data_IF_590899710087
#
_entry.id   IF_590899710087
#
_cell.length_a   1.000
_cell.length_b   1.000
_cell.length_c   1.000
_cell.angle_alpha   90.00
_cell.angle_beta   90.00
_cell.angle_gamma   90.00
#
_symmetry.space_group_name_H-M   'P 1'
#
loop_
_entity.id
_entity.type
_entity.pdbx_description
1 polymer ?
#
# COMPACT_ATOMS: atom_id res chain seq x y z
N UNK A 1 15.64 -15.87 -21.24
CA UNK A 1 15.81 -16.83 -20.94
C UNK A 1 16.99 -16.10 -19.48
N UNK A 2 16.50 -15.25 -18.54
CA UNK A 2 17.17 -15.03 -17.23
C UNK A 2 16.84 -15.58 -15.77
N UNK A 3 17.75 -16.40 -15.06
CA UNK A 3 17.46 -16.40 -13.88
C UNK A 3 17.34 -15.74 -12.99
N UNK A 4 16.07 -15.72 -12.69
CA UNK A 4 15.33 -14.70 -11.28
C UNK A 4 16.11 -15.93 -10.19
N UNK A 5 17.64 -15.19 -10.08
CA UNK A 5 18.10 -15.77 -8.53
C UNK A 5 16.94 -15.12 -7.29
N UNK A 6 16.50 -15.97 -6.63
CA UNK A 6 15.50 -15.51 -5.51
C UNK A 6 16.21 -14.91 -4.55
N UNK A 7 16.07 -14.03 -4.38
CA UNK A 7 16.74 -12.63 -3.57
C UNK A 7 15.78 -13.70 -2.18
N UNK A 8 17.24 -13.20 -1.42
CA UNK A 8 16.70 -14.76 0.09
C UNK A 8 15.97 -13.73 0.91
N UNK A 9 14.60 -13.67 0.69
CA UNK A 9 13.91 -13.04 1.78
C UNK A 9 14.15 -12.90 3.29
N UNK A 10 15.03 -11.97 4.14
CA UNK A 10 15.20 -12.13 5.47
C UNK A 10 14.12 -11.82 6.01
N UNK A 11 13.58 -12.49 7.43
CA UNK A 11 13.56 -12.11 8.15
C UNK A 11 13.90 -11.25 9.72
N UNK A 12 14.02 -10.06 9.97
CA UNK A 12 14.43 -9.54 11.12
C UNK A 12 13.14 -9.27 12.19
N UNK A 13 14.06 -9.23 13.44
CA UNK A 13 12.88 -8.36 14.82
C UNK A 13 12.95 -7.24 14.21
N UNK A 14 11.58 -6.59 14.83
CA UNK A 14 11.26 -4.84 14.51
C UNK A 14 10.76 -4.47 15.51
N UNK A 15 10.09 -3.13 15.87
CA UNK A 15 9.70 -2.36 16.44
C UNK A 15 8.40 -2.26 15.33
N UNK A 16 7.47 -1.65 16.38
CA UNK A 16 5.85 -1.26 15.78
C UNK A 16 5.47 -0.31 14.22
N UNK A 17 6.85 0.10 14.23
CA UNK A 17 7.18 0.81 13.05
C UNK A 17 8.31 0.14 11.93
N UNK A 18 8.60 -0.93 12.10
CA UNK A 18 9.63 -1.42 11.33
C UNK A 18 10.62 -1.38 11.06
N UNK A 19 11.43 -0.74 12.27
CA UNK A 19 12.78 -0.72 12.27
C UNK A 19 13.25 -1.47 13.23
N UNK A 20 14.48 -2.48 12.52
CA UNK A 20 15.43 -3.21 12.89
C UNK A 20 16.00 -3.14 14.21
N UNK A 21 15.34 -4.27 15.16
CA UNK A 21 15.94 -4.19 16.98
C UNK A 21 16.83 -5.80 16.83
N UNK A 22 18.10 -5.02 17.44
CA UNK A 22 18.54 -6.64 18.60
C UNK A 22 17.49 -6.76 19.04
N UNK A 23 17.70 -8.15 18.94
CA UNK A 23 16.96 -8.79 20.26
C UNK A 23 17.23 -9.63 20.84
N UNK A 24 18.40 -8.79 21.48
CA UNK A 24 19.46 -9.23 22.52
C UNK A 24 19.12 -8.14 23.94
N UNK A 25 18.72 -7.37 23.01
CA UNK A 25 18.28 -5.58 24.12
C UNK A 25 17.13 -5.71 24.88
N UNK A 26 17.36 -5.07 25.81
CA UNK A 26 16.13 -4.77 26.65
C UNK A 26 15.33 -4.36 25.77
N UNK A 27 13.81 -5.11 26.18
CA UNK A 27 12.34 -4.55 25.47
C UNK A 27 12.29 -4.68 24.05
N UNK A 28 13.28 -5.34 23.51
CA UNK A 28 13.25 -5.88 21.74
C UNK A 28 12.06 -6.89 21.79
N UNK A 29 11.86 -7.49 23.03
CA UNK A 29 10.94 -8.57 22.80
C UNK A 29 9.93 -8.39 24.31
N UNK A 30 8.58 -8.45 24.17
CA UNK A 30 7.82 -8.04 25.49
C UNK A 30 7.92 -9.27 25.81
N UNK A 31 7.74 -9.67 27.47
CA UNK A 31 7.87 -10.34 27.96
C UNK A 31 6.56 -10.30 29.14
N UNK A 32 5.50 -10.41 29.21
CA UNK A 32 4.82 -10.33 30.31
C UNK A 32 3.94 -11.26 31.10
N UNK A 33 4.68 -11.13 32.60
CA UNK A 33 3.95 -12.80 33.37
C UNK A 33 2.44 -12.68 33.98
N UNK A 34 1.80 -13.69 33.13
CA UNK A 34 -0.09 -13.64 33.66
C UNK A 34 -0.08 -14.52 34.22
N UNK A 35 0.73 -14.93 35.06
CA UNK A 35 0.07 -16.13 35.92
C UNK A 35 -0.59 -16.17 36.61
N UNK A 36 -0.38 -15.03 37.72
CA UNK A 36 -1.51 -14.05 38.10
C UNK A 36 -3.00 -14.89 38.02
N UNK A 37 -3.47 -14.38 36.56
CA UNK A 37 -4.74 -14.16 35.98
C UNK A 37 -5.16 -15.95 35.24
N UNK A 38 -4.04 -16.84 35.56
CA UNK A 38 -4.64 -18.53 35.34
C UNK A 38 -4.41 -19.59 36.56
N UNK A 39 -4.88 -20.41 36.56
CA UNK A 39 -5.06 -21.69 37.38
C UNK A 39 -3.86 -22.49 37.06
N UNK A 40 -2.75 -22.11 38.05
CA UNK A 40 -1.42 -22.72 37.44
C UNK A 40 -1.12 -23.91 38.55
N UNK A 41 -0.33 -25.02 37.73
CA UNK A 41 -0.09 -26.22 38.92
C UNK A 41 1.89 -25.98 39.25
N UNK A 42 1.62 -27.13 40.74
CA UNK A 42 2.83 -27.38 41.36
C UNK A 42 3.12 -28.36 41.06
N UNK A 43 4.69 -28.88 40.46
CA UNK A 43 5.10 -30.41 40.56
C UNK A 43 6.04 -30.57 41.79
N UNK A 44 6.80 -31.78 42.28
CA UNK A 44 7.97 -32.16 42.95
C UNK A 44 9.09 -32.34 41.94
N UNK A 45 10.22 -32.00 42.13
CA UNK A 45 10.82 -31.99 40.99
C UNK A 45 12.50 -32.31 41.85
N UNK A 46 13.08 -33.58 41.57
CA UNK A 46 14.02 -34.28 42.44
C UNK A 46 15.28 -32.77 41.54
N UNK A 47 16.19 -32.62 42.63
CA UNK A 47 17.26 -32.34 42.17
C UNK A 47 18.22 -32.97 41.91
N UNK A 48 19.47 -32.62 41.77
CA UNK A 48 21.07 -33.08 41.04
C UNK A 48 21.42 -33.78 42.65
N UNK A 49 21.16 -33.04 43.50
CA UNK A 49 21.47 -33.23 44.72
C UNK A 49 20.71 -34.47 45.60
N UNK A 50 19.76 -35.02 44.90
CA UNK A 50 18.42 -36.19 45.59
C UNK A 50 17.45 -35.50 46.33
N UNK A 51 17.05 -34.17 46.66
CA UNK A 51 16.29 -33.63 47.25
C UNK A 51 15.18 -33.21 46.43
N UNK A 52 14.08 -33.32 46.72
CA UNK A 52 12.78 -32.78 46.02
C UNK A 52 12.42 -31.23 46.32
N UNK A 53 12.14 -30.50 45.57
CA UNK A 53 11.77 -28.98 45.56
C UNK A 53 10.02 -29.30 45.07
N UNK A 54 9.15 -28.06 45.49
CA UNK A 54 8.12 -27.98 44.70
C UNK A 54 8.42 -27.01 43.83
N UNK A 55 8.06 -26.98 42.30
CA UNK A 55 7.83 -26.22 40.88
C UNK A 55 6.99 -25.62 40.75
N UNK A 56 6.69 -24.47 40.70
CA UNK A 56 5.66 -23.86 40.28
C UNK A 56 5.30 -23.55 38.98
N UNK A 57 4.44 -23.64 38.24
CA UNK A 57 4.41 -23.48 37.12
C UNK A 57 3.92 -21.58 36.83
N UNK A 58 4.61 -21.03 35.96
CA UNK A 58 4.48 -19.63 35.31
C UNK A 58 4.33 -19.71 33.57
N UNK A 59 3.04 -18.92 33.77
CA UNK A 59 3.11 -18.82 32.53
C UNK A 59 3.23 -17.01 31.69
N UNK A 60 4.07 -17.31 30.68
CA UNK A 60 4.76 -16.03 29.72
C UNK A 60 3.83 -15.61 28.85
N UNK A 61 3.69 -14.09 28.88
CA UNK A 61 3.15 -13.99 27.06
C UNK A 61 4.19 -13.44 26.92
N UNK A 62 4.18 -13.15 25.71
CA UNK A 62 5.96 -13.13 24.61
C UNK A 62 4.94 -12.59 23.24
N UNK A 63 5.21 -11.25 22.91
CA UNK A 63 5.11 -10.42 22.00
C UNK A 63 6.14 -9.61 21.16
N UNK A 64 5.98 -9.40 20.37
CA UNK A 64 6.82 -8.17 19.25
C UNK A 64 6.32 -8.37 18.16
N UNK A 65 7.43 -7.72 16.98
CA UNK A 65 7.34 -7.80 15.69
C UNK A 65 8.17 -7.74 14.84
N UNK A 66 8.16 -9.02 14.16
CA UNK A 66 9.37 -9.20 12.82
C UNK A 66 8.62 -8.45 11.15
N UNK A 67 9.28 -8.35 10.50
CA UNK A 67 9.40 -7.64 8.85
C UNK A 67 9.98 -8.34 8.06
N UNK A 68 9.63 -8.54 7.24
CA UNK A 68 10.42 -9.14 5.68
C UNK A 68 11.16 -8.27 4.76
N UNK A 69 12.39 -8.31 4.18
CA UNK A 69 13.67 -7.58 3.60
C UNK A 69 13.61 -8.43 2.93
N UNK A 70 14.44 -7.94 1.79
CA UNK A 70 14.75 -8.33 0.67
C UNK A 70 16.31 -7.26 0.64
N UNK A 71 17.07 -8.12 0.56
CA UNK A 71 18.45 -7.26 1.11
C UNK A 71 18.66 -6.01 2.09
N UNK A 72 18.40 -4.86 1.78
CA UNK A 72 18.25 -4.05 2.95
C UNK A 72 16.79 -3.62 3.06
N UNK A 73 16.19 -3.79 2.05
CA UNK A 73 14.72 -3.18 1.87
C UNK A 73 13.80 -3.74 2.41
N UNK A 74 12.62 -2.92 3.48
CA UNK A 74 12.06 -3.77 3.73
C UNK A 74 10.56 -3.89 2.68
N UNK A 75 10.13 -5.03 2.71
CA UNK A 75 8.96 -5.67 1.46
C UNK A 75 7.85 -5.91 2.81
N UNK A 76 7.49 -5.96 3.83
CA UNK A 76 6.36 -6.65 4.62
C UNK A 76 6.03 -5.11 5.49
N UNK A 77 5.43 -4.95 6.31
CA UNK A 77 4.66 -4.26 7.32
C UNK A 77 4.82 -4.86 8.30
N UNK A 78 5.52 -4.80 9.27
CA UNK A 78 5.76 -5.45 10.85
C UNK A 78 4.37 -5.84 10.94
N UNK A 79 4.85 -7.25 11.24
CA UNK A 79 4.06 -8.38 11.35
C UNK A 79 4.31 -9.15 12.68
N UNK A 80 2.96 -8.65 13.90
CA UNK A 80 2.65 -9.46 15.31
C UNK A 80 3.29 -10.48 15.63
N UNK A 81 3.57 -10.95 16.32
CA UNK A 81 3.57 -12.71 17.07
C UNK A 81 3.50 -12.29 18.24
N UNK A 82 2.34 -13.46 19.06
CA UNK A 82 1.88 -13.31 20.49
C UNK A 82 1.56 -15.00 20.79
N UNK A 83 2.35 -14.93 21.93
CA UNK A 83 2.29 -16.60 21.88
C UNK A 83 2.58 -16.77 23.24
N UNK A 84 1.64 -17.34 24.45
CA UNK A 84 1.88 -17.75 25.78
C UNK A 84 2.77 -19.15 25.73
N UNK A 85 3.82 -19.17 27.05
CA UNK A 85 4.83 -20.04 27.06
C UNK A 85 4.82 -20.25 28.63
N UNK A 86 4.42 -21.89 28.75
CA UNK A 86 4.28 -22.17 30.08
C UNK A 86 5.79 -22.66 30.74
N UNK A 87 6.46 -22.46 32.06
CA UNK A 87 7.65 -23.11 32.31
C UNK A 87 7.43 -22.93 33.95
N UNK A 88 8.54 -24.47 34.48
CA UNK A 88 8.13 -24.63 35.92
C UNK A 88 9.68 -24.39 36.70
N UNK A 89 9.85 -22.87 37.28
CA UNK A 89 10.47 -22.37 38.30
C UNK A 89 10.61 -23.19 40.08
N UNK A 90 11.37 -22.74 40.59
CA UNK A 90 11.56 -23.20 42.14
C UNK A 90 11.45 -22.36 42.91
N UNK A 91 10.17 -21.22 42.42
CA UNK A 91 10.27 -20.53 43.53
C UNK A 91 8.81 -20.17 43.54
N UNK A 92 8.41 -19.42 44.93
CA UNK A 92 6.96 -19.02 45.02
C UNK A 92 6.57 -18.46 43.82
N UNK A 93 5.33 -18.32 43.52
CA UNK A 93 3.90 -18.44 42.27
C UNK A 93 3.67 -16.96 42.24
N UNK A 94 4.24 -15.91 43.45
CA UNK A 94 4.48 -14.74 43.47
C UNK A 94 5.55 -13.84 43.05
N UNK A 95 6.77 -14.50 42.65
CA UNK A 95 7.94 -14.31 42.30
C UNK A 95 7.78 -13.36 41.50
N UNK A 96 8.51 -12.41 41.23
CA UNK A 96 8.59 -11.36 40.47
C UNK A 96 9.80 -11.85 39.45
N UNK A 97 9.42 -11.74 38.07
CA UNK A 97 10.40 -13.02 37.15
C UNK A 97 10.98 -11.51 36.45
N UNK A 98 12.25 -11.72 36.04
CA UNK A 98 13.05 -11.18 34.35
C UNK A 98 13.39 -12.07 33.71
N UNK A 99 13.08 -11.44 32.23
CA UNK A 99 13.32 -12.89 31.25
C UNK A 99 14.58 -11.48 30.02
N UNK A 100 15.34 -12.85 29.73
CA UNK A 100 16.19 -12.21 29.07
C UNK A 100 16.35 -13.12 27.31
N UNK A 101 16.27 -12.75 26.08
CA UNK A 101 16.25 -13.08 24.99
C UNK A 101 18.24 -13.58 25.50
N UNK A 102 18.31 -14.97 24.89
CA UNK A 102 19.69 -15.67 24.53
C UNK A 102 19.93 -16.13 23.15
N UNK A 103 19.04 -15.92 22.13
CA UNK A 103 19.03 -16.91 21.18
C UNK A 103 17.61 -16.36 20.48
N UNK A 104 18.01 -15.54 19.03
CA UNK A 104 16.74 -15.30 18.46
C UNK A 104 17.25 -15.65 16.73
N UNK A 105 16.41 -16.62 16.05
CA UNK A 105 16.03 -16.78 15.08
C UNK A 105 14.91 -16.88 14.20
N UNK A 106 15.03 -16.14 12.96
CA UNK A 106 13.61 -16.29 11.98
C UNK A 106 14.34 -16.21 10.40
N UNK A 107 13.53 -17.61 9.94
CA UNK A 107 13.41 -18.29 9.12
C UNK A 107 12.20 -18.06 8.61
N UNK A 108 12.32 -17.80 6.93
CA UNK A 108 11.20 -17.82 6.23
C UNK A 108 11.14 -18.83 5.23
N UNK A 109 10.46 -19.39 4.85
CA UNK A 109 10.32 -20.59 3.40
C UNK A 109 9.52 -20.51 2.43
N UNK A 110 9.44 -20.21 1.36
CA UNK A 110 8.73 -19.68 0.54
C UNK A 110 7.77 -20.73 -0.13
N UNK A 111 6.56 -20.73 -0.04
CA UNK A 111 5.15 -21.53 -0.03
C UNK A 111 5.23 -21.83 -1.46
N UNK A 112 4.69 -20.70 -2.04
CA UNK A 112 4.77 -20.56 -3.60
C UNK A 112 4.72 -18.97 -3.82
N UNK A 113 5.32 -19.02 -4.81
CA UNK A 113 4.69 -17.11 -6.02
C UNK A 113 4.26 -17.39 -7.06
N UNK A 114 3.17 -17.78 -7.01
CA UNK A 114 1.90 -17.60 -8.09
C UNK A 114 1.86 -16.24 -8.12
N UNK A 115 2.15 -15.63 -9.44
CA UNK A 115 1.82 -13.99 -9.74
C UNK A 115 2.38 -13.22 -9.13
N UNK A 116 3.63 -12.91 -8.63
CA UNK A 116 4.34 -11.87 -7.70
C UNK A 116 3.15 -11.45 -6.18
N UNK A 117 2.03 -12.02 -5.86
CA UNK A 117 2.28 -12.62 -4.41
C UNK A 117 2.80 -13.61 -3.33
N UNK A 118 3.40 -12.79 -2.53
CA UNK A 118 4.11 -13.64 -1.18
C UNK A 118 3.61 -14.56 -0.71
N UNK A 119 3.63 -16.21 -0.77
CA UNK A 119 3.20 -16.77 -0.01
C UNK A 119 4.48 -17.84 0.93
N UNK A 120 4.89 -17.09 2.26
CA UNK A 120 5.51 -17.35 2.96
C UNK A 120 5.00 -18.42 4.51
N UNK A 121 6.04 -19.13 4.91
CA UNK A 121 6.01 -19.59 6.19
C UNK A 121 7.21 -19.18 7.03
N UNK A 122 7.19 -18.24 7.89
CA UNK A 122 7.64 -17.59 8.65
C UNK A 122 7.73 -18.66 10.11
N UNK A 123 9.50 -19.28 10.32
CA UNK A 123 9.52 -19.60 11.63
C UNK A 123 10.18 -18.75 12.14
N UNK A 124 9.68 -18.89 13.90
CA UNK A 124 10.09 -17.71 15.04
C UNK A 124 10.63 -18.96 15.73
N UNK A 125 12.20 -18.38 16.31
CA UNK A 125 12.38 -19.29 17.58
C UNK A 125 13.15 -18.46 18.44
N UNK A 126 12.70 -18.82 19.26
CA UNK A 126 13.31 -17.50 20.34
C UNK A 126 13.51 -18.47 21.97
N UNK A 127 15.01 -18.16 21.80
CA UNK A 127 15.42 -19.05 23.25
C UNK A 127 15.54 -17.53 24.45
N UNK A 128 14.79 -17.99 25.13
CA UNK A 128 14.47 -17.36 26.52
C UNK A 128 14.88 -17.95 27.96
N UNK A 129 15.32 -16.96 28.53
CA UNK A 129 15.86 -17.28 29.91
C UNK A 129 15.02 -16.76 31.41
N UNK A 130 14.58 -17.08 32.51
CA UNK A 130 13.85 -16.52 32.93
C UNK A 130 14.36 -16.83 34.54
N UNK A 131 14.48 -15.71 35.20
CA UNK A 131 14.98 -15.98 36.62
C UNK A 131 14.28 -14.60 37.89
N UNK A 132 14.28 -14.80 38.83
CA UNK A 132 13.61 -14.16 39.66
C UNK A 132 14.47 -12.36 39.87
N UNK A 133 14.00 -11.54 40.15
CA UNK A 133 14.32 -10.03 40.31
C UNK A 133 15.33 -10.53 41.49
N UNK A 134 15.46 -10.66 42.49
CA UNK A 134 15.72 -9.81 43.82
C UNK A 134 16.62 -11.26 44.37
N UNK A 135 16.88 -12.14 43.88
CA UNK A 135 17.57 -13.62 44.14
C UNK A 135 18.55 -13.74 43.62
N UNK A 136 20.01 -14.07 44.35
CA UNK A 136 21.32 -14.58 43.59
C UNK A 136 21.51 -15.52 42.58
N UNK A 137 22.20 -15.65 41.63
CA UNK A 137 22.38 -16.24 40.39
C UNK A 137 22.73 -17.80 41.07
N UNK A 138 22.32 -18.48 39.86
CA UNK A 138 22.54 -19.86 39.25
C UNK A 138 21.60 -21.03 39.69
N UNK A 139 20.89 -21.31 40.24
CA UNK A 139 20.07 -22.34 40.69
C UNK A 139 18.38 -22.37 40.49
N UNK A 140 17.74 -21.05 40.51
CA UNK A 140 16.80 -20.87 40.06
C UNK A 140 16.17 -20.15 38.52
N UNK A 141 17.21 -20.11 37.80
CA UNK A 141 17.12 -20.00 36.67
C UNK A 141 16.49 -20.75 35.67
N UNK A 142 15.74 -20.71 34.53
CA UNK A 142 15.27 -21.65 33.52
C UNK A 142 15.16 -20.92 32.38
N UNK A 143 16.23 -21.58 31.54
CA UNK A 143 16.13 -21.86 30.05
C UNK A 143 15.02 -22.67 29.16
N UNK A 144 14.51 -22.21 28.06
CA UNK A 144 13.09 -22.61 27.58
C UNK A 144 13.14 -21.88 26.09
N UNK A 145 12.68 -22.64 25.16
CA UNK A 145 12.38 -21.88 23.63
C UNK A 145 11.31 -22.09 23.36
N UNK A 146 10.87 -21.15 22.60
CA UNK A 146 9.39 -20.70 21.96
C UNK A 146 9.80 -20.82 20.57
N UNK A 147 8.49 -21.62 19.91
CA UNK A 147 8.71 -21.43 18.76
C UNK A 147 7.52 -20.87 18.37
N UNK A 148 7.63 -20.25 17.39
CA UNK A 148 5.79 -19.77 16.26
C UNK A 148 6.54 -19.90 14.95
N UNK A 149 4.85 -20.52 14.40
CA UNK A 149 5.16 -20.82 13.01
C UNK A 149 3.89 -19.33 12.76
N UNK A 150 4.12 -18.90 11.75
CA UNK A 150 3.30 -17.57 10.68
C UNK A 150 3.47 -17.81 9.45
N UNK A 151 2.05 -18.16 8.88
CA UNK A 151 1.83 -18.03 7.69
C UNK A 151 1.57 -16.69 7.34
N UNK A 152 2.18 -15.87 6.29
CA UNK A 152 2.24 -14.85 5.49
C UNK A 152 1.58 -15.17 4.16
N UNK A 153 0.17 -14.42 3.94
CA UNK A 153 -0.41 -14.30 2.52
C UNK A 153 -0.96 -13.02 2.45
N UNK A 154 -0.23 -12.60 1.12
CA UNK A 154 -0.71 -11.38 0.53
C UNK A 154 -1.55 -11.85 -0.30
N UNK A 155 -2.90 -10.92 -0.29
CA UNK A 155 -4.26 -11.27 -0.90
C UNK A 155 -4.48 -9.73 -1.35
N UNK A 156 -4.80 -10.12 -3.17
CA UNK A 156 -5.47 -8.52 -3.49
C UNK A 156 -6.38 -8.13 -2.77
N UNK A 157 -6.30 -6.75 -2.79
CA UNK A 157 -7.53 -6.32 -1.84
C UNK A 157 -8.69 -6.41 -3.05
N UNK A 158 -10.05 -6.78 -2.94
CA UNK A 158 -11.21 -6.83 -3.56
C UNK A 158 -11.29 -5.08 -3.91
N UNK A 159 -10.86 -4.79 -5.22
CA UNK A 159 -11.23 -3.08 -6.03
C UNK A 159 -12.79 -3.26 -6.67
N UNK A 160 -13.29 -2.32 -6.63
CA UNK A 160 -14.03 -1.49 -7.11
C UNK A 160 -14.04 -0.53 -7.49
N UNK A 161 -13.80 0.24 -9.14
CA UNK A 161 -14.02 1.01 -10.03
C UNK A 161 -15.12 1.41 -10.27
N UNK A 162 -16.21 2.22 -10.54
CA UNK A 162 -16.74 3.07 -10.97
C UNK A 162 -16.66 4.34 -11.49
N UNK A 163 -17.70 5.08 -12.31
CA UNK A 163 -17.10 6.20 -13.24
C UNK A 163 -18.86 6.86 -13.50
N UNK A 164 -18.60 7.74 -12.63
CA UNK A 164 -19.77 8.96 -12.99
C UNK A 164 -19.11 9.60 -14.58
N UNK A 165 -20.17 10.29 -15.54
CA UNK A 165 -19.45 10.64 -16.71
C UNK A 165 -21.24 11.56 -17.02
N UNK A 166 -20.61 12.95 -17.09
CA UNK A 166 -21.51 13.53 -17.79
C UNK A 166 -20.81 14.84 -18.93
N UNK A 167 -21.92 15.46 -19.40
CA UNK A 167 -21.37 16.92 -20.21
C UNK A 167 -21.28 18.11 -19.09
N UNK A 168 -20.51 18.91 -19.69
CA UNK A 168 -20.38 20.04 -19.07
C UNK A 168 -21.83 21.30 -19.69
N UNK A 169 -22.82 21.73 -19.33
CA UNK A 169 -23.55 22.42 -19.68
C UNK A 169 -23.68 24.22 -19.20
N UNK A 170 -23.63 25.26 -20.08
CA UNK A 170 -23.42 26.58 -19.70
C UNK A 170 -24.03 27.10 -18.64
N UNK A 171 -23.18 27.71 -17.64
CA UNK A 171 -23.52 27.98 -16.47
C UNK A 171 -24.05 27.00 -15.68
N UNK A 172 -23.99 25.46 -15.71
CA UNK A 172 -24.69 24.58 -15.14
C UNK A 172 -23.29 24.24 -13.73
N UNK A 173 -23.66 24.26 -12.49
CA UNK A 173 -22.47 24.40 -10.90
C UNK A 173 -22.87 23.17 -10.76
N UNK A 174 -23.82 22.54 -10.86
CA UNK A 174 -24.37 21.48 -9.97
C UNK A 174 -24.73 20.23 -10.86
N UNK A 175 -24.60 19.01 -10.44
CA UNK A 175 -24.70 17.67 -11.46
C UNK A 175 -25.24 16.78 -10.32
N UNK A 176 -26.15 16.35 -10.64
CA UNK A 176 -27.11 14.63 -10.03
C UNK A 176 -27.49 13.35 -10.64
N UNK A 177 -27.79 12.63 -10.37
CA UNK A 177 -27.73 11.47 -11.06
C UNK A 177 -28.77 11.25 -12.37
N UNK A 178 -29.30 12.65 -12.13
CA UNK A 178 -30.28 12.23 -13.85
C UNK A 178 -29.44 12.84 -14.67
N UNK A 179 -28.35 13.38 -14.57
CA UNK A 179 -27.12 13.89 -15.70
C UNK A 179 -25.84 13.22 -15.90
N UNK A 180 -26.63 11.78 -15.24
CA UNK A 180 -25.40 10.75 -15.70
C UNK A 180 -25.75 9.87 -17.09
N UNK A 181 -24.60 10.03 -18.02
CA UNK A 181 -24.59 9.29 -19.29
C UNK A 181 -24.92 7.64 -18.99
N UNK A 182 -25.77 7.05 -19.36
CA UNK A 182 -26.18 5.75 -18.86
C UNK A 182 -25.28 4.74 -19.55
N UNK A 183 -24.85 5.20 -20.93
CA UNK A 183 -23.54 4.11 -21.79
C UNK A 183 -22.19 4.42 -20.48
N UNK A 184 -21.85 4.56 -19.87
CA UNK A 184 -20.48 4.67 -19.17
C UNK A 184 -20.50 4.13 -17.47
N UNK A 185 -21.89 4.58 -17.33
CA UNK A 185 -22.31 3.96 -15.37
C UNK A 185 -23.84 4.37 -15.45
N UNK A 186 -24.49 3.83 -14.22
CA UNK A 186 -25.86 3.73 -13.98
C UNK A 186 -26.08 3.68 -12.77
N UNK A 187 -25.41 3.66 -11.95
CA UNK A 187 -25.56 4.08 -10.27
C UNK A 187 -25.64 5.45 -9.53
N UNK A 188 -25.44 6.60 -10.23
CA UNK A 188 -24.86 7.40 -10.27
C UNK A 188 -23.74 8.14 -9.29
N UNK A 189 -23.63 9.38 -8.92
CA UNK A 189 -22.68 9.91 -7.46
C UNK A 189 -22.82 9.11 -6.82
N UNK A 190 -21.89 8.46 -6.29
CA UNK A 190 -21.79 7.53 -4.94
C UNK A 190 -21.54 7.80 -3.74
N UNK A 191 -22.02 7.70 -2.69
CA UNK A 191 -21.55 8.47 -1.45
C UNK A 191 -20.39 8.44 -1.31
N UNK A 192 -19.66 9.51 -0.90
CA UNK A 192 -18.14 10.00 -0.19
C UNK A 192 -17.68 9.09 0.91
N UNK A 193 -18.31 8.75 1.30
CA UNK A 193 -18.39 7.77 2.77
C UNK A 193 -18.39 6.69 2.72
N UNK A 194 -18.77 5.87 1.40
CA UNK A 194 -19.08 4.30 1.11
C UNK A 194 -17.87 4.11 0.55
N UNK A 195 -17.25 4.64 -0.42
CA UNK A 195 -15.85 4.52 -1.17
C UNK A 195 -14.71 4.76 -0.48
N UNK A 196 -13.57 4.56 -0.63
CA UNK A 196 -11.92 4.78 -0.60
C UNK A 196 -11.78 6.14 -1.00
N UNK A 197 -11.97 6.70 -2.03
CA UNK A 197 -11.83 8.10 -2.48
C UNK A 197 -12.46 7.66 -3.69
N UNK A 198 -12.49 9.40 -4.13
CA UNK A 198 -12.42 9.78 -5.62
C UNK A 198 -11.58 10.88 -6.29
N UNK A 199 -11.59 10.66 -7.26
CA UNK A 199 -11.37 12.25 -8.25
C UNK A 199 -12.31 12.60 -8.91
N UNK A 200 -12.36 14.49 -9.31
CA UNK A 200 -12.88 14.70 -10.45
C UNK A 200 -12.00 15.05 -11.41
N UNK A 201 -12.50 15.02 -12.56
CA UNK A 201 -12.03 15.23 -14.27
C UNK A 201 -12.68 15.98 -14.60
N UNK A 202 -12.16 17.13 -15.25
CA UNK A 202 -12.62 18.10 -16.07
C UNK A 202 -11.99 18.17 -17.42
N UNK A 203 -12.39 18.32 -18.48
CA UNK A 203 -11.59 17.69 -19.51
C UNK A 203 -10.56 16.94 -19.73
N UNK A 204 -10.54 15.86 -19.34
CA UNK A 204 -8.89 15.19 -19.11
C UNK A 204 -8.21 15.57 -17.62
N UNK A 205 -8.19 16.95 -16.98
CA UNK A 205 -7.55 17.15 -15.87
C UNK A 205 -8.25 17.30 -14.53
N UNK A 206 -7.52 16.08 -13.90
CA UNK A 206 -7.49 16.29 -12.36
C UNK A 206 -8.05 17.81 -11.68
N UNK A 207 -9.06 17.50 -10.83
CA UNK A 207 -9.54 18.77 -9.78
C UNK A 207 -8.75 18.99 -8.81
N UNK A 208 -8.41 19.75 -8.09
CA UNK A 208 -7.89 19.80 -6.99
C UNK A 208 -9.56 19.70 -5.71
N UNK A 209 -9.32 19.14 -4.90
CA UNK A 209 -10.53 19.18 -3.81
C UNK A 209 -11.08 20.40 -3.88
N UNK A 210 -10.66 21.69 -3.50
CA UNK A 210 -11.08 23.29 -3.26
C UNK A 210 -12.03 23.48 -4.32
N UNK A 211 -11.93 22.47 -5.63
CA UNK A 211 -13.15 22.83 -6.34
C UNK A 211 -14.36 22.60 -6.97
N UNK A 212 -14.86 21.34 -5.72
CA UNK A 212 -15.27 20.87 -6.00
C UNK A 212 -16.53 19.95 -4.61
N UNK A 213 -17.23 20.33 -4.34
CA UNK A 213 -18.38 19.46 -3.34
C UNK A 213 -19.00 18.16 -3.75
N UNK A 214 -18.68 17.34 -3.22
CA UNK A 214 -19.41 16.04 -3.59
C UNK A 214 -20.64 15.47 -2.34
N UNK A 215 -21.84 15.14 -2.19
CA UNK A 215 -22.17 14.41 -1.62
C UNK A 215 -23.06 13.35 -2.35
N UNK A 216 -23.76 12.33 -1.80
CA UNK A 216 -24.38 11.24 -2.42
C UNK A 216 -25.45 12.34 -3.21
N UNK A 217 -25.62 11.43 -4.85
CA UNK A 217 -26.48 11.85 -5.68
C UNK A 217 -25.82 13.39 -6.14
N UNK A 218 -24.95 14.28 -5.67
CA UNK A 218 -24.69 15.69 -6.44
C UNK A 218 -23.17 16.04 -6.29
N UNK A 219 -22.88 16.53 -7.54
CA UNK A 219 -21.66 17.31 -7.36
C UNK A 219 -21.91 19.20 -7.78
N UNK A 220 -21.07 19.77 -7.09
CA UNK A 220 -20.97 21.00 -7.10
C UNK A 220 -19.99 21.26 -7.82
N UNK A 221 -19.76 22.40 -8.30
CA UNK A 221 -18.79 22.83 -9.35
C UNK A 221 -18.53 24.02 -8.57
N UNK A 222 -17.28 24.37 -7.47
CA UNK A 222 -16.59 25.68 -7.29
C UNK A 222 -15.38 26.56 -7.64
N UNK A 223 -15.91 26.29 -9.12
CA UNK A 223 -14.46 26.70 -10.38
C UNK A 223 -15.45 28.40 -10.45
N UNK A 224 -14.59 29.43 -10.58
CA UNK A 224 -14.11 30.58 -11.32
C UNK A 224 -14.22 30.40 -12.82
N UNK A 225 -13.33 29.67 -13.27
CA UNK A 225 -13.66 29.65 -15.04
C UNK A 225 -14.14 28.35 -15.64
N UNK A 226 -15.45 28.72 -16.06
CA UNK A 226 -16.25 27.93 -16.48
C UNK A 226 -15.89 27.12 -17.47
N UNK A 227 -15.70 25.73 -17.60
CA UNK A 227 -15.39 24.83 -18.68
C UNK A 227 -15.92 25.43 -19.88
N UNK A 228 -15.50 24.46 -21.09
CA UNK A 228 -15.59 24.58 -22.65
C UNK A 228 -16.98 24.15 -22.57
N UNK A 229 -18.29 24.06 -23.29
CA UNK A 229 -19.40 23.78 -23.79
C UNK A 229 -19.22 22.43 -23.84
N UNK A 230 -19.67 21.33 -23.10
CA UNK A 230 -19.36 19.78 -23.54
C UNK A 230 -18.33 18.96 -23.28
N UNK A 231 -17.74 20.39 -22.37
CA UNK A 231 -16.42 19.53 -21.87
C UNK A 231 -16.78 17.95 -20.76
N UNK A 232 -15.98 16.87 -21.27
CA UNK A 232 -16.32 15.76 -20.36
C UNK A 232 -16.07 16.01 -19.06
N UNK A 233 -16.97 15.79 -18.37
CA UNK A 233 -16.85 15.95 -16.63
C UNK A 233 -16.87 14.31 -16.31
N UNK A 234 -16.18 13.67 -15.67
CA UNK A 234 -15.53 12.35 -14.80
C UNK A 234 -15.47 12.29 -13.07
N UNK A 235 -15.71 11.48 -12.70
CA UNK A 235 -15.66 11.31 -11.23
C UNK A 235 -15.58 9.62 -11.25
N UNK A 236 -14.66 9.54 -10.79
CA UNK A 236 -14.01 8.35 -11.01
C UNK A 236 -13.78 7.63 -9.21
N UNK A 237 -14.53 6.66 -8.80
CA UNK A 237 -14.88 6.66 -7.64
C UNK A 237 -13.68 5.16 -7.38
N UNK A 238 -13.20 5.11 -5.92
CA UNK A 238 -12.47 3.77 -5.95
C UNK A 238 -12.65 3.33 -4.73
N UNK A 239 -13.38 1.81 -4.46
CA UNK A 239 -13.44 1.08 -3.30
C UNK A 239 -12.56 0.14 -2.97
N UNK A 240 -11.68 0.14 -2.14
CA UNK A 240 -11.09 -0.98 -1.67
C UNK A 240 -11.49 -1.93 -0.25
N UNK A 241 -11.90 -3.12 -0.53
CA UNK A 241 -12.72 -4.14 0.28
C UNK A 241 -11.45 -5.27 0.29
N UNK A 242 -11.33 -5.43 2.17
CA UNK A 242 -10.52 -6.72 2.38
C UNK A 242 -12.01 -7.98 1.89
N UNK A 243 -11.30 -9.19 2.63
CA UNK A 243 -12.54 -10.25 3.22
C UNK A 243 -13.75 -10.35 4.03
N UNK A 244 -13.75 -9.36 4.61
CA UNK A 244 -14.51 -8.86 5.96
C UNK A 244 -15.27 -7.53 5.48
N UNK A 245 -15.03 -7.12 3.91
CA UNK A 245 -15.85 -6.14 3.40
C UNK A 245 -15.62 -5.12 4.09
N UNK A 246 -14.50 -4.93 4.98
CA UNK A 246 -14.58 -3.34 5.60
C UNK A 246 -13.62 -2.23 4.79
N UNK A 247 -13.90 -0.94 4.69
CA UNK A 247 -13.36 -0.21 3.43
C UNK A 247 -12.22 0.23 4.23
N UNK A 248 -11.13 0.17 2.80
CA UNK A 248 -9.74 0.78 3.16
C UNK A 248 -10.19 2.15 2.92
N UNK A 249 -10.05 3.31 4.20
CA UNK A 249 -9.91 4.46 3.74
C UNK A 249 -8.79 5.25 3.07
N UNK A 250 -9.03 6.18 2.25
CA UNK A 250 -7.70 6.84 1.39
C UNK A 250 -8.35 8.14 1.33
N UNK A 251 -7.10 9.40 1.43
CA UNK A 251 -7.29 10.59 1.70
C UNK A 251 -6.22 10.88 0.26
N UNK A 252 -6.11 11.95 -0.14
CA UNK A 252 -5.79 12.15 -1.57
C UNK A 252 -5.34 13.55 -0.90
N UNK A 253 -4.04 14.18 -1.20
CA UNK A 253 -3.45 15.23 -1.76
C UNK A 253 -2.90 15.60 -2.85
N UNK A 254 -2.86 17.05 -3.17
CA UNK A 254 -2.32 17.36 -4.46
C UNK A 254 -1.10 18.52 -3.80
N UNK A 255 -0.03 18.46 -4.88
CA UNK A 255 1.01 19.62 -5.12
C UNK A 255 0.47 20.16 -6.68
N UNK A 256 0.19 21.02 -6.57
CA UNK A 256 -0.13 22.07 -7.52
C UNK A 256 0.94 23.40 -7.84
N UNK A 257 1.49 23.32 -9.05
CA UNK A 257 2.63 24.16 -9.63
C UNK A 257 2.64 24.59 -10.76
N UNK A 258 2.80 25.88 -10.91
CA UNK A 258 2.84 25.85 -12.81
C UNK A 258 4.02 26.22 -13.63
N UNK A 259 4.65 25.40 -14.18
CA UNK A 259 6.23 25.42 -14.94
C UNK A 259 6.26 26.86 -15.25
N UNK A 260 7.50 27.12 -14.79
CA UNK A 260 8.28 28.81 -15.66
C UNK A 260 9.04 28.34 -17.24
N UNK A 261 9.17 26.81 -17.68
CA UNK A 261 9.40 26.46 -18.94
C UNK A 261 11.10 26.82 -18.72
N UNK A 262 11.89 26.63 -17.46
CA UNK A 262 13.27 27.03 -17.17
C UNK A 262 13.89 25.71 -16.77
N UNK A 263 12.89 25.63 -15.17
CA UNK A 263 13.57 24.83 -14.42
C UNK A 263 12.86 23.04 -14.71
N UNK A 264 13.70 22.43 -13.49
CA UNK A 264 13.25 20.86 -14.10
C UNK A 264 13.21 20.12 -12.74
N UNK A 265 13.29 21.29 -11.59
CA UNK A 265 12.76 21.01 -9.69
C UNK A 265 11.79 21.63 -9.26
N UNK A 266 11.00 21.86 -8.63
CA UNK A 266 9.69 22.50 -8.44
C UNK A 266 10.12 21.82 -6.44
N UNK A 267 9.79 22.77 -6.03
CA UNK A 267 10.11 23.08 -4.47
C UNK A 267 8.33 23.68 -3.65
N UNK A 268 8.29 23.20 -2.44
CA UNK A 268 7.31 23.82 -1.85
C UNK A 268 6.67 24.99 -1.95
N UNK A 269 7.88 26.04 -2.06
CA UNK A 269 7.99 27.47 -2.42
C UNK A 269 7.10 27.75 -3.65
N UNK A 270 6.87 26.84 -4.58
CA UNK A 270 6.51 26.87 -6.04
C UNK A 270 4.85 26.33 -5.59
N UNK A 271 4.45 26.19 -4.60
CA UNK A 271 3.12 25.25 -4.54
C UNK A 271 1.98 26.37 -4.62
N UNK A 272 0.77 25.94 -5.30
CA UNK A 272 -0.14 26.79 -5.93
C UNK A 272 -1.40 25.86 -4.55
N UNK A 273 -1.76 26.40 -3.61
CA UNK A 273 -2.53 25.70 -2.34
C UNK A 273 -2.04 25.62 -1.73
N UNK A 274 -2.22 25.06 -0.61
CA UNK A 274 -2.00 24.64 0.88
C UNK A 274 -1.06 23.38 1.04
N UNK A 275 -0.82 22.26 0.37
CA UNK A 275 -0.25 21.26 0.69
C UNK A 275 1.26 21.01 0.21
N UNK A 276 2.33 20.87 0.64
CA UNK A 276 3.67 20.77 -0.05
C UNK A 276 3.92 19.12 -0.47
N UNK A 277 4.75 18.83 -1.17
CA UNK A 277 5.45 17.87 -1.32
C UNK A 277 5.82 16.67 -0.56
N UNK A 278 5.04 16.02 -0.49
CA UNK A 278 4.82 14.82 0.23
C UNK A 278 5.78 13.69 0.70
N UNK A 279 6.82 13.29 1.80
CA UNK A 279 7.81 12.17 1.60
C UNK A 279 6.51 11.08 0.83
N UNK A 280 7.16 10.44 -0.14
CA UNK A 280 7.15 9.13 -0.88
C UNK A 280 6.79 7.78 0.20
N UNK A 281 7.63 8.03 1.30
CA UNK A 281 7.52 6.81 2.41
C UNK A 281 6.04 7.10 3.05
N UNK A 282 5.61 8.06 3.18
CA UNK A 282 4.21 8.28 3.96
C UNK A 282 2.94 8.27 3.15
N UNK A 283 3.31 7.92 2.11
CA UNK A 283 1.59 7.61 1.25
C UNK A 283 1.87 6.19 0.81
N UNK A 284 0.75 5.85 -0.37
CA UNK A 284 0.53 4.29 -0.57
C UNK A 284 1.56 4.59 -2.25
N UNK A 285 0.89 5.71 -2.49
CA UNK A 285 1.77 6.14 -4.21
C UNK A 285 1.26 7.12 -4.64
N UNK A 286 2.16 7.53 -6.14
CA UNK A 286 2.09 8.96 -6.16
C UNK A 286 2.03 8.73 -8.03
N UNK A 287 1.44 10.10 -8.33
CA UNK A 287 0.67 10.24 -9.96
C UNK A 287 1.58 12.02 -10.12
N UNK A 288 2.09 11.87 -10.98
CA UNK A 288 2.84 12.79 -11.31
C UNK A 288 1.92 13.18 -12.43
N UNK A 289 1.52 14.51 -12.84
CA UNK A 289 0.80 14.72 -14.24
C UNK A 289 1.28 15.93 -14.92
N UNK A 290 2.05 16.25 -15.96
CA UNK A 290 2.34 17.46 -16.44
C UNK A 290 1.18 18.01 -17.74
N UNK A 291 0.08 18.65 -17.41
CA UNK A 291 -0.71 19.28 -18.72
C UNK A 291 -1.79 17.86 -18.82
N UNK A 292 -1.92 17.70 -17.17
CA UNK A 292 -2.90 16.44 -17.54
C UNK A 292 -2.65 15.10 -17.44
N UNK A 293 -1.58 15.22 -18.66
CA UNK A 293 -0.67 13.74 -19.22
C UNK A 293 -0.12 12.85 -17.80
N UNK A 294 -0.28 11.81 -17.34
CA UNK A 294 0.14 11.13 -16.37
C UNK A 294 1.61 10.53 -16.83
N UNK A 295 2.67 10.71 -16.17
CA UNK A 295 4.27 10.86 -16.22
C UNK A 295 4.37 9.31 -15.87
N UNK A 296 5.62 9.22 -16.89
CA UNK A 296 6.24 8.05 -16.29
C UNK A 296 7.23 7.99 -15.04
N UNK A 297 6.82 6.94 -13.98
CA UNK A 297 7.46 7.38 -13.08
C UNK A 297 9.50 7.13 -12.77
N UNK A 298 9.90 6.81 -14.26
CA UNK A 298 10.95 6.46 -14.49
C UNK A 298 11.66 8.57 -14.71
N UNK A 299 10.94 8.98 -14.94
CA UNK A 299 10.88 10.34 -15.66
C UNK A 299 10.77 11.52 -14.46
N UNK A 300 10.65 11.11 -13.29
CA UNK A 300 10.89 11.99 -12.50
C UNK A 300 11.05 11.33 -11.00
N UNK A 301 11.12 11.96 -9.79
CA UNK A 301 11.83 11.57 -8.44
C UNK A 301 10.85 12.48 -7.36
N UNK A 302 10.26 12.24 -6.68
CA UNK A 302 9.76 12.69 -5.48
C UNK A 302 10.53 12.49 -4.13
N UNK A 303 10.88 13.52 -3.37
CA UNK A 303 11.45 13.95 -2.09
C UNK A 303 10.73 14.45 -1.45
N UNK A 304 10.39 14.53 -0.28
CA UNK A 304 10.02 15.11 0.88
C UNK A 304 10.29 17.14 0.33
N UNK A 305 9.28 17.64 0.17
CA UNK A 305 9.72 19.12 -0.38
C UNK A 305 10.45 19.10 -1.59
N UNK A 306 10.97 18.34 -2.42
CA UNK A 306 11.29 18.10 -3.78
C UNK A 306 10.82 16.84 -5.19
N UNK A 307 10.12 17.67 -6.05
CA UNK A 307 10.08 17.24 -7.30
C UNK A 307 10.85 17.35 -8.23
N UNK A 308 11.88 16.30 -8.72
CA UNK A 308 12.87 16.57 -10.10
C UNK A 308 12.36 16.00 -10.83
N UNK A 309 12.37 16.16 -12.13
CA UNK A 309 12.38 15.53 -13.50
C UNK A 309 13.58 15.28 -13.87
N UNK A 310 13.78 14.01 -14.29
CA UNK A 310 15.10 12.99 -14.50
C UNK A 310 15.18 13.25 -16.38
N UNK A 311 14.16 13.86 -17.06
CA UNK A 311 14.67 14.09 -18.38
C UNK A 311 15.10 15.48 -19.40
N UNK A 312 15.62 15.30 -20.38
CA UNK A 312 16.41 16.80 -20.81
C UNK A 312 15.37 17.30 -20.76
N UNK A 313 13.81 17.27 -21.18
CA UNK A 313 13.15 18.42 -21.84
C UNK A 313 12.49 18.80 -20.16
N UNK A 314 12.17 20.26 -19.97
CA UNK A 314 11.54 20.71 -19.52
C UNK A 314 9.94 20.73 -19.54
N UNK A 315 9.00 21.14 -18.52
CA UNK A 315 7.52 21.14 -18.77
C UNK A 315 7.40 23.02 -19.62
N UNK A 316 6.39 22.84 -20.25
CA UNK A 316 6.34 23.82 -21.15
C UNK A 316 6.17 25.06 -20.06
N UNK A 317 6.31 26.55 -20.57
CA UNK A 317 6.50 27.45 -19.84
C UNK A 317 4.28 27.83 -19.51
N UNK A 318 3.63 27.93 -18.27
CA UNK A 318 2.34 28.15 -18.03
C UNK A 318 1.68 26.84 -17.82
N UNK A 319 2.24 25.48 -17.78
CA UNK A 319 1.60 24.67 -17.75
C UNK A 319 1.36 23.94 -16.77
N UNK A 320 -0.02 23.38 -16.46
CA UNK A 320 0.17 22.80 -14.93
C UNK A 320 1.04 21.74 -14.70
N UNK A 321 1.65 21.47 -13.60
CA UNK A 321 2.03 20.38 -13.13
C UNK A 321 1.73 20.28 -11.87
N UNK A 322 0.67 18.95 -11.56
CA UNK A 322 -0.08 17.93 -10.26
C UNK A 322 0.78 16.62 -9.91
N UNK A 323 1.15 16.66 -8.99
CA UNK A 323 1.88 15.58 -7.73
C UNK A 323 0.35 15.23 -7.51
N UNK A 324 -0.44 14.13 -7.25
CA UNK A 324 -1.51 13.62 -6.49
C UNK A 324 -0.51 12.50 -5.68
N UNK A 325 -1.05 12.46 -4.42
CA UNK A 325 -0.50 11.94 -3.29
C UNK A 325 -1.44 10.92 -2.70
N UNK A 326 -1.66 9.36 -2.66
CA UNK A 326 -2.54 8.81 -2.29
C UNK A 326 -3.01 7.75 -0.97
N UNK A 327 -2.99 8.33 0.10
CA UNK A 327 -3.08 7.77 1.15
C UNK A 327 -4.27 6.45 1.44
N UNK A 328 -3.56 5.13 1.55
CA UNK A 328 -4.78 4.17 1.68
C UNK A 328 -3.93 3.81 3.12
N UNK A 329 -5.45 3.49 3.69
CA UNK A 329 -5.04 3.20 5.33
C UNK A 329 -6.00 1.84 5.39
N UNK A 330 -5.23 0.58 5.94
CA UNK A 330 -6.20 -0.35 7.21
C UNK A 330 -7.07 -0.02 8.27
N UNK A 331 -8.52 -0.62 8.08
CA UNK A 331 -9.03 0.08 9.07
C UNK A 331 -8.68 0.42 10.42
N UNK A 332 -7.31 -0.25 10.77
CA UNK A 332 -6.78 0.02 12.02
C UNK A 332 -5.86 1.34 12.04
N UNK A 333 -5.61 1.88 10.77
CA UNK A 333 -5.20 2.99 10.57
C UNK A 333 -3.76 3.18 9.61
N UNK A 334 -3.45 1.89 9.52
CA UNK A 334 -1.75 1.58 9.18
C UNK A 334 -1.79 1.88 7.68
N UNK A 335 -0.95 2.39 7.32
CA UNK A 335 -0.60 2.55 5.81
C UNK A 335 -0.35 1.24 4.68
N UNK A 336 -0.63 1.23 3.74
CA UNK A 336 -0.98 0.08 2.64
C UNK A 336 -0.12 0.93 1.62
N UNK A 337 1.13 0.29 0.97
CA UNK A 337 2.13 0.79 0.07
C UNK A 337 1.13 -0.17 -1.21
N UNK A 338 0.98 0.43 -2.41
CA UNK A 338 0.28 -0.04 -3.33
C UNK A 338 2.07 -0.48 -4.47
N UNK A 339 1.69 -1.04 -5.16
CA UNK A 339 2.73 -1.57 -6.33
C UNK A 339 2.02 -0.92 -7.35
N UNK A 340 2.67 -0.24 -8.40
CA UNK A 340 2.41 0.92 -9.88
C UNK A 340 2.67 0.53 -10.69
N UNK A 341 2.54 0.06 -11.96
CA UNK A 341 3.39 -0.21 -13.38
C UNK A 341 2.09 0.24 -14.22
N UNK A 342 2.93 0.98 -15.35
CA UNK A 342 2.33 1.78 -16.63
C UNK A 342 2.91 1.32 -17.43
N UNK A 343 1.66 0.52 -18.50
CA UNK A 343 2.67 0.16 -19.69
C UNK A 343 2.37 1.50 -20.69
N UNK A 344 3.29 1.90 -21.29
CA UNK A 344 3.56 3.21 -22.22
C UNK A 344 3.62 2.80 -23.94
N UNK A 345 2.53 3.49 -24.46
CA UNK A 345 2.54 2.89 -25.86
C UNK A 345 2.03 4.75 -26.91
N UNK A 346 2.42 4.46 -28.01
CA UNK A 346 1.93 5.47 -28.85
C UNK A 346 0.73 4.66 -30.09
N UNK A 347 -0.50 5.84 -29.70
CA UNK A 347 -1.55 5.22 -30.42
C UNK A 347 -1.42 4.82 -31.61
N UNK A 348 -1.95 4.41 -32.29
CA UNK A 348 -1.62 3.34 -33.77
C UNK A 348 -2.90 3.34 -34.53
N UNK A 349 -2.77 2.60 -36.15
CA UNK A 349 -4.01 2.44 -36.70
C UNK A 349 -4.72 1.14 -36.28
N UNK A 350 -4.72 0.91 -34.65
CA UNK A 350 -5.21 -0.04 -34.64
C UNK A 350 -5.79 -0.07 -33.09
N UNK A 351 -7.05 -0.71 -32.87
CA UNK A 351 -7.25 -0.71 -32.09
C UNK A 351 -6.61 -2.06 -30.74
N UNK A 352 -5.97 -2.72 -31.45
CA UNK A 352 -5.28 -3.74 -30.62
C UNK A 352 -4.04 -3.47 -30.32
N UNK A 353 -3.30 -3.45 -28.64
CA UNK A 353 -1.98 -2.79 -28.54
C UNK A 353 -1.90 -4.53 -28.06
N UNK A 354 -0.62 -4.92 -27.79
CA UNK A 354 0.30 -5.80 -27.25
C UNK A 354 1.36 -5.12 -26.59
N UNK A 355 2.25 -6.36 -26.07
CA UNK A 355 3.65 -5.74 -25.08
C UNK A 355 4.57 -5.54 -26.42
N UNK A 356 4.22 -5.29 -27.58
CA UNK A 356 5.27 -5.03 -28.47
C UNK A 356 5.34 -3.45 -28.85
N UNK A 357 3.72 -2.82 -28.30
CA UNK A 357 3.66 -1.95 -28.79
C UNK A 357 4.59 -1.07 -27.54
N UNK A 358 5.07 -1.72 -26.46
CA UNK A 358 5.09 -0.58 -25.33
C UNK A 358 6.47 0.31 -25.48
N UNK A 359 6.54 1.21 -25.08
CA UNK A 359 8.09 2.21 -24.67
C UNK A 359 8.60 1.72 -24.22
N UNK A 360 9.78 0.82 -24.33
CA UNK A 360 10.66 0.14 -23.37
C UNK A 360 11.81 0.91 -22.82
N UNK A 361 11.54 2.60 -22.98
CA UNK A 361 12.25 3.39 -22.48
C UNK A 361 11.90 3.64 -20.65
N UNK A 362 10.23 3.16 -20.51
CA UNK A 362 9.62 3.53 -19.50
C UNK A 362 8.95 2.26 -19.06
N UNK A 363 9.51 1.32 -19.21
CA UNK A 363 8.77 -0.54 -18.92
C UNK A 363 9.31 -1.23 -19.40
N UNK A 364 9.30 -2.34 -18.92
CA UNK A 364 9.79 -3.33 -19.73
C UNK A 364 9.01 -5.08 -19.54
N UNK A 365 7.78 -4.73 -19.18
CA UNK A 365 6.59 -5.59 -18.28
C UNK A 365 5.53 -6.17 -19.00
N UNK A 366 5.53 -5.11 -20.37
CA UNK A 366 4.42 -5.36 -20.90
C UNK A 366 2.57 -4.94 -20.15
N UNK A 367 1.95 -5.57 -21.04
CA UNK A 367 0.48 -5.53 -20.62
C UNK A 367 0.42 -6.65 -19.47
N UNK A 368 0.20 -6.29 -18.08
CA UNK A 368 -0.29 -7.06 -17.04
C UNK A 368 -1.57 -7.67 -17.09
N UNK A 369 -1.91 -8.49 -16.22
CA UNK A 369 -2.54 -10.00 -16.29
C UNK A 369 -3.51 -9.19 -15.26
N UNK A 370 -4.56 -8.75 -15.63
CA UNK A 370 -5.86 -7.30 -14.62
C UNK A 370 -5.92 -8.50 -13.04
N UNK A 371 -6.09 -9.75 -13.52
CA UNK A 371 -6.30 -10.72 -12.30
C UNK A 371 -5.45 -10.24 -11.08
N UNK A 372 -4.24 -9.89 -11.46
CA UNK A 372 -2.95 -10.02 -10.22
C UNK A 372 -3.31 -8.16 -9.85
N UNK A 373 -4.05 -7.65 -10.25
CA UNK A 373 -3.82 -5.77 -10.12
C UNK A 373 -5.64 -5.64 -9.56
N UNK A 374 -5.38 -5.11 -8.19
CA UNK A 374 -6.07 -4.11 -7.64
C UNK A 374 -7.58 -3.38 -9.11
N UNK A 375 -7.04 -2.43 -9.71
CA UNK A 375 -7.61 -1.80 -10.82
C UNK A 375 -6.40 -1.47 -11.71
N UNK A 376 -7.46 -1.01 -12.78
CA UNK A 376 -6.21 -0.48 -13.79
C UNK A 376 -7.02 0.99 -14.27
N UNK A 377 -6.32 1.84 -14.97
CA UNK A 377 -6.60 3.16 -15.40
C UNK A 377 -6.32 2.95 -17.54
N UNK A 378 -6.92 3.54 -18.26
CA UNK A 378 -6.50 3.49 -19.34
C UNK A 378 -6.44 4.98 -19.51
N UNK A 379 -5.48 5.72 -19.72
CA UNK A 379 -5.73 7.62 -20.24
C UNK A 379 -5.04 7.38 -21.99
N UNK A 380 -5.84 7.78 -22.58
CA UNK A 380 -5.71 8.14 -23.81
C UNK A 380 -5.60 9.92 -24.36
N UNK A 381 -4.65 10.30 -24.71
CA UNK A 381 -4.36 11.64 -24.83
C UNK A 381 -4.89 12.43 -23.25
N UNK A 382 -4.49 12.15 -22.26
CA UNK A 382 -4.26 12.57 -20.85
C UNK A 382 -5.85 11.83 -20.32
N UNK A 383 -6.67 11.52 -21.34
CA UNK A 383 -8.48 11.63 -20.66
C UNK A 383 -8.59 9.94 -20.48
N UNK A 384 -8.73 9.94 -19.09
CA UNK A 384 -9.32 8.54 -18.81
C UNK A 384 -10.47 8.10 -19.11
N UNK A 385 -10.14 6.74 -19.53
CA UNK A 385 -11.35 6.17 -20.48
C UNK A 385 -12.36 5.52 -19.53
N UNK A 386 -13.66 5.37 -19.89
CA UNK A 386 -14.68 4.47 -19.09
C UNK A 386 -14.29 3.20 -19.50
N UNK A 387 -14.50 2.14 -18.70
CA UNK A 387 -14.56 0.22 -18.92
C UNK A 387 -14.75 -0.56 -19.25
N UNK A 388 -15.98 0.52 -20.17
CA UNK A 388 -16.64 -0.33 -21.43
C UNK A 388 -15.89 -0.09 -22.73
N UNK A 389 -15.15 1.11 -22.88
CA UNK A 389 -14.33 0.86 -24.24
C UNK A 389 -13.37 0.44 -24.57
N UNK A 390 -13.02 -0.25 -23.71
CA UNK A 390 -11.73 -0.81 -23.56
C UNK A 390 -11.73 -2.37 -22.51
N UNK A 391 -11.12 -3.73 -22.73
CA UNK A 391 -10.38 -4.58 -22.27
C UNK A 391 -9.12 -5.07 -22.21
N UNK A 392 -9.26 -5.42 -21.13
CA UNK A 392 -7.33 -5.46 -20.55
C UNK A 392 -6.97 -7.39 -20.63
N UNK A 393 -6.65 -8.44 -20.94
CA UNK A 393 -5.88 -9.32 -20.64
C UNK A 393 -4.15 -9.14 -20.79
N UNK A 394 -3.89 -10.26 -20.14
CA UNK A 394 -2.15 -10.62 -20.51
C UNK A 394 -1.82 -10.68 -21.54
N UNK A 395 -1.13 -9.21 -21.86
CA UNK A 395 -0.36 -9.22 -23.33
C UNK A 395 -1.42 -8.31 -24.03
N UNK A 396 -2.77 -7.96 -23.78
CA UNK A 396 -3.58 -7.41 -24.63
C UNK A 396 -4.31 -6.97 -24.40
N UNK A 397 -4.49 -5.76 -24.49
CA UNK A 397 -5.75 -4.09 -24.62
C UNK A 397 -5.79 -4.17 -25.68
N UNK A 398 -7.22 -4.26 -25.22
CA UNK A 398 -8.55 -3.99 -26.79
C UNK A 398 -9.35 -2.70 -27.03
N UNK A 399 -9.20 -1.61 -27.43
CA UNK A 399 -10.39 -0.83 -27.46
C UNK A 399 -11.59 -1.01 -28.08
N UNK A 400 -12.46 -1.15 -27.34
CA UNK A 400 -13.93 -1.48 -27.80
C UNK A 400 -14.97 0.16 -28.42
N UNK A 401 -14.14 0.50 -29.24
CA UNK A 401 -15.00 1.65 -29.93
C UNK A 401 -14.30 1.79 -31.25
N UNK A 402 -15.19 2.08 -32.40
CA UNK A 402 -15.26 2.25 -33.72
C UNK A 402 -13.97 3.62 -33.72
N UNK A 403 -14.18 4.50 -33.07
CA UNK A 403 -12.95 5.86 -33.50
C UNK A 403 -11.59 5.13 -32.85
N UNK A 404 -10.39 5.33 -33.55
CA UNK A 404 -9.66 5.20 -32.99
C UNK A 404 -8.81 6.60 -32.51
N UNK A 405 -7.90 6.45 -31.64
CA UNK A 405 -7.33 7.38 -31.36
C UNK A 405 -6.22 8.33 -32.08
N UNK A 406 -5.94 9.47 -32.15
CA UNK A 406 -5.29 10.46 -32.61
C UNK A 406 -4.20 9.50 -32.83
N UNK A 407 -3.45 9.20 -33.78
CA UNK A 407 -2.33 8.51 -34.15
C UNK A 407 -1.08 9.35 -33.44
N UNK A 408 0.02 8.58 -32.95
CA UNK A 408 1.49 9.20 -32.42
C UNK A 408 0.78 9.94 -31.35
N UNK A 409 -0.44 9.46 -30.66
CA UNK A 409 -1.13 10.40 -29.16
C UNK A 409 -0.91 9.47 -27.88
N UNK A 410 -0.18 9.71 -26.73
CA UNK A 410 0.35 8.98 -25.71
C UNK A 410 -1.08 7.55 -25.61
N UNK A 411 -0.93 6.31 -25.24
CA UNK A 411 -1.76 5.54 -24.70
C UNK A 411 -1.53 5.14 -23.45
N UNK A 412 -1.61 5.38 -22.42
CA UNK A 412 -1.12 5.02 -21.00
C UNK A 412 -2.06 4.02 -20.22
N UNK A 413 -1.42 2.63 -19.97
CA UNK A 413 -2.35 1.64 -19.23
C UNK A 413 -1.67 1.54 -17.59
N UNK A 414 -2.25 2.10 -17.13
CA UNK A 414 -2.07 2.45 -15.55
C UNK A 414 -2.38 1.14 -15.16
N UNK A 415 -1.85 0.31 -13.88
CA UNK A 415 -1.92 -1.44 -13.20
C UNK A 415 -1.74 -0.40 -11.36
N UNK A 416 -2.78 -0.29 -10.77
CA UNK A 416 -2.37 -0.14 -9.46
C UNK A 416 -2.58 -1.78 -8.83
N UNK A 417 -2.13 -1.97 -7.81
CA UNK A 417 -1.84 -3.58 -6.93
C UNK A 417 -1.65 -3.45 -5.50
N UNK A 418 -2.79 -3.69 -4.60
CA UNK A 418 -3.09 -3.20 -3.20
C UNK A 418 -3.34 -4.48 -2.55
N UNK A 419 -2.21 -5.10 -1.83
CA UNK A 419 -2.39 -6.22 -1.55
C UNK A 419 -2.56 -6.12 0.74
N UNK A 420 -3.75 -7.25 0.68
CA UNK A 420 -4.21 -7.30 2.08
C UNK A 420 -2.57 -8.35 2.76
N UNK A 421 -2.91 -8.65 3.98
CA UNK A 421 -1.51 -8.81 4.63
C UNK A 421 -2.81 -10.51 5.34
N UNK A 422 -2.72 -11.80 5.24
CA UNK A 422 -3.49 -12.11 6.05
C UNK A 422 -2.19 -13.30 6.76
#
# INVERSE_FOLDING_TARGET
MWFTNLSKIDCHLTDKHGNILNPYNPMAISYSDVTRFLKTRSKRIRLPSGKYVRANQFVVYIQGYISLFVEDNRISNPIPFRIYKSFYLCVPKRTDLSFKTCYFNCGTKVISNENDLLNLSIKINIGSMAQPKTQPKTFCQRYFTTEINITYRESLLRTEVYQYNTLYEEDKKEYTNEDEIPEYGNRGILDPEMVSFFNLYINGVVQPRENYDIEQGKLTLNIVDAPVENAPILIRFVTFRDSSGDIYPAEIYYYNTISDGIKNEYIDEDKIGDTGIIDPEEVSFVNLYVNGVLQPEVNYTVQKGLLSFQTSDIPPKDVPITLEFIKIRRPNGQLVKAKTYTFNALAHESNIYTNQDELIIYGDQGILDPKYTSYNNLFINAVLQPFVNYSVEKGLLTLNTDDLPLKDSPVSLQFISITSLY
#
